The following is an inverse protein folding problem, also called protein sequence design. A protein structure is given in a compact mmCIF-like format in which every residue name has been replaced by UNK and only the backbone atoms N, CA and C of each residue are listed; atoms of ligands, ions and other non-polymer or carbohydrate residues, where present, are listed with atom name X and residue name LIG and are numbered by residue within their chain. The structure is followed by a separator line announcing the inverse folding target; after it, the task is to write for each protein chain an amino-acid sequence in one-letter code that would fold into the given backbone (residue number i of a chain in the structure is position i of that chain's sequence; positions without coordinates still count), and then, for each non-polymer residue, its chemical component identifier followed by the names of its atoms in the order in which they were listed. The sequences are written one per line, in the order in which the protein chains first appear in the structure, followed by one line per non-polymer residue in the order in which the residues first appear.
data_IF_903180069670
#
_entry.id   IF_903180069670
#
_cell.length_a   1.000
_cell.length_b   1.000
_cell.length_c   1.000
_cell.angle_alpha   90.00
_cell.angle_beta   90.00
_cell.angle_gamma   90.00
#
_symmetry.space_group_name_H-M   'P 1'
#
loop_
_entity.id
_entity.type
_entity.pdbx_description
1 polymer ?
#
# COMPACT_ATOMS: atom_id res chain seq x y z
N UNK A 1 -1.13 0.66 -18.18
CA UNK A 1 -2.26 1.57 -18.21
C UNK A 1 -2.02 2.70 -17.20
N UNK A 2 -3.10 3.08 -16.53
CA UNK A 2 -3.03 4.14 -15.54
C UNK A 2 -1.74 3.99 -14.73
N UNK A 3 -0.87 4.99 -14.86
CA UNK A 3 0.39 4.97 -14.14
C UNK A 3 0.32 5.89 -12.92
N UNK A 4 -0.74 6.68 -12.87
CA UNK A 4 -0.94 7.60 -11.77
C UNK A 4 -1.35 6.82 -10.52
N UNK A 5 -1.68 5.55 -10.74
CA UNK A 5 -2.09 4.69 -9.65
C UNK A 5 -0.87 3.97 -9.09
N UNK A 6 -0.12 3.34 -9.98
CA UNK A 6 1.07 2.61 -9.59
C UNK A 6 2.05 3.58 -8.91
N UNK A 7 2.07 4.80 -9.43
CA UNK A 7 2.96 5.82 -8.89
C UNK A 7 2.40 6.31 -7.55
N UNK A 8 1.16 6.78 -7.59
CA UNK A 8 0.50 7.28 -6.40
C UNK A 8 0.56 6.25 -5.27
N UNK A 9 0.22 5.02 -5.62
CA UNK A 9 0.23 3.94 -4.65
C UNK A 9 1.62 3.84 -4.01
N UNK A 10 2.62 3.83 -4.87
CA UNK A 10 4.00 3.74 -4.41
C UNK A 10 4.36 5.01 -3.63
N UNK A 11 3.98 6.14 -4.20
CA UNK A 11 4.25 7.43 -3.58
C UNK A 11 3.65 7.44 -2.17
N UNK A 12 2.48 6.82 -2.05
CA UNK A 12 1.80 6.76 -0.77
C UNK A 12 2.50 5.74 0.13
N UNK A 13 3.24 4.84 -0.51
CA UNK A 13 3.96 3.81 0.21
C UNK A 13 5.19 4.43 0.88
N UNK A 14 6.02 5.06 0.06
CA UNK A 14 7.22 5.70 0.56
C UNK A 14 6.85 6.71 1.64
N UNK A 15 5.72 7.38 1.41
CA UNK A 15 5.25 8.38 2.35
C UNK A 15 4.79 7.68 3.64
N UNK A 16 4.21 6.50 3.46
CA UNK A 16 3.72 5.73 4.59
C UNK A 16 4.89 5.45 5.55
N UNK A 17 5.92 4.82 5.00
CA UNK A 17 7.09 4.48 5.79
C UNK A 17 7.87 5.75 6.15
N UNK A 18 7.96 6.65 5.19
CA UNK A 18 8.67 7.90 5.39
C UNK A 18 10.11 7.80 4.89
N UNK A 19 10.38 6.71 4.19
CA UNK A 19 11.71 6.49 3.64
C UNK A 19 11.62 6.06 2.18
N UNK A 20 12.72 6.24 1.47
CA UNK A 20 12.77 5.88 0.06
C UNK A 20 13.28 4.44 -0.07
N UNK A 21 12.85 3.61 0.87
CA UNK A 21 13.26 2.21 0.86
C UNK A 21 12.26 1.40 0.04
N UNK A 22 10.98 1.69 0.25
CA UNK A 22 9.93 1.00 -0.47
C UNK A 22 9.79 1.60 -1.87
N UNK A 23 10.27 2.83 -2.00
CA UNK A 23 10.20 3.52 -3.27
C UNK A 23 10.92 2.70 -4.34
N UNK A 24 11.82 1.84 -3.87
CA UNK A 24 12.58 0.98 -4.77
C UNK A 24 12.14 -0.47 -4.58
N UNK A 25 12.60 -1.05 -3.48
CA UNK A 25 12.27 -2.43 -3.16
C UNK A 25 10.77 -2.64 -3.36
N UNK A 26 10.44 -3.69 -4.11
CA UNK A 26 9.05 -4.01 -4.38
C UNK A 26 8.65 -5.24 -3.56
N UNK A 27 9.38 -5.46 -2.48
CA UNK A 27 9.12 -6.58 -1.60
C UNK A 27 9.64 -6.28 -0.20
N UNK A 28 9.55 -5.00 0.16
CA UNK A 28 10.00 -4.56 1.47
C UNK A 28 8.87 -4.73 2.49
N UNK A 29 8.95 -5.82 3.24
CA UNK A 29 7.95 -6.11 4.24
C UNK A 29 7.63 -4.84 5.03
N UNK A 30 6.42 -4.34 4.83
CA UNK A 30 5.98 -3.14 5.50
C UNK A 30 5.77 -3.44 6.99
N UNK A 31 5.87 -4.72 7.32
CA UNK A 31 5.69 -5.15 8.70
C UNK A 31 7.01 -5.65 9.29
N UNK A 32 7.64 -6.55 8.55
CA UNK A 32 8.91 -7.12 8.99
C UNK A 32 10.00 -6.04 9.00
N UNK A 33 9.69 -4.92 8.37
CA UNK A 33 10.62 -3.81 8.30
C UNK A 33 10.33 -2.80 9.41
N UNK A 34 9.15 -2.94 9.99
CA UNK A 34 8.73 -2.04 11.06
C UNK A 34 8.34 -0.67 10.51
N UNK A 35 8.31 -0.59 9.18
CA UNK A 35 7.96 0.65 8.52
C UNK A 35 6.48 0.95 8.77
N UNK A 36 5.71 -0.11 8.93
CA UNK A 36 4.28 0.02 9.18
C UNK A 36 3.96 -0.50 10.58
N UNK A 37 2.81 -0.07 11.08
CA UNK A 37 2.38 -0.48 12.41
C UNK A 37 0.94 -0.99 12.33
N UNK A 38 0.05 -0.09 11.92
CA UNK A 38 -1.36 -0.43 11.80
C UNK A 38 -2.15 0.77 11.29
N UNK A 39 -1.98 1.89 11.99
CA UNK A 39 -2.67 3.11 11.62
C UNK A 39 -2.31 3.54 10.19
N UNK A 40 -1.08 3.21 9.81
CA UNK A 40 -0.60 3.55 8.48
C UNK A 40 -1.48 2.92 7.40
N UNK A 41 -1.70 1.62 7.54
CA UNK A 41 -2.51 0.89 6.59
C UNK A 41 -3.92 1.48 6.53
N UNK A 42 -4.40 1.91 7.68
CA UNK A 42 -5.73 2.50 7.77
C UNK A 42 -5.78 3.75 6.90
N UNK A 43 -4.79 4.61 7.10
CA UNK A 43 -4.71 5.85 6.34
C UNK A 43 -4.58 5.55 4.85
N UNK A 44 -3.55 4.79 4.52
CA UNK A 44 -3.30 4.42 3.13
C UNK A 44 -4.61 3.97 2.49
N UNK A 45 -5.40 3.25 3.27
CA UNK A 45 -6.68 2.75 2.79
C UNK A 45 -7.58 3.93 2.43
N UNK A 46 -7.51 4.96 3.26
CA UNK A 46 -8.31 6.15 3.03
C UNK A 46 -7.92 6.78 1.70
N UNK A 47 -6.65 6.66 1.37
CA UNK A 47 -6.13 7.21 0.13
C UNK A 47 -6.38 6.24 -1.03
N UNK A 48 -6.49 4.96 -0.67
CA UNK A 48 -6.72 3.93 -1.66
C UNK A 48 -8.22 3.82 -1.94
N UNK A 49 -8.99 4.53 -1.12
CA UNK A 49 -10.44 4.52 -1.26
C UNK A 49 -10.93 5.88 -1.76
N UNK A 50 -9.98 6.68 -2.24
CA UNK A 50 -10.30 8.00 -2.74
C UNK A 50 -9.80 8.14 -4.18
N UNK A 51 -8.50 7.96 -4.34
CA UNK A 51 -7.89 8.07 -5.66
C UNK A 51 -8.10 6.78 -6.45
N UNK A 52 -8.27 5.69 -5.71
CA UNK A 52 -8.48 4.39 -6.33
C UNK A 52 -9.85 3.83 -5.95
N UNK A 53 -10.41 4.38 -4.89
CA UNK A 53 -11.72 3.93 -4.42
C UNK A 53 -11.74 2.42 -4.22
N UNK A 54 -10.69 1.91 -3.60
CA UNK A 54 -10.58 0.49 -3.35
C UNK A 54 -11.61 0.08 -2.30
N UNK A 55 -11.84 -1.22 -2.21
CA UNK A 55 -12.80 -1.75 -1.26
C UNK A 55 -12.18 -2.95 -0.53
N UNK A 56 -11.05 -2.69 0.10
CA UNK A 56 -10.35 -3.74 0.84
C UNK A 56 -10.89 -3.80 2.26
N UNK A 57 -10.77 -5.01 2.87
CA UNK A 57 -11.24 -5.22 4.23
C UNK A 57 -10.29 -4.57 5.25
N UNK A 58 -10.78 -4.48 6.48
CA UNK A 58 -9.99 -3.89 7.54
C UNK A 58 -10.12 -4.74 8.81
N UNK A 59 -11.36 -5.12 9.10
CA UNK A 59 -11.64 -5.93 10.27
C UNK A 59 -10.51 -6.93 10.49
N UNK A 60 -9.95 -7.41 9.38
CA UNK A 60 -8.86 -8.37 9.44
C UNK A 60 -8.44 -8.78 8.03
N UNK A 61 -7.88 -7.81 7.31
CA UNK A 61 -7.43 -8.06 5.95
C UNK A 61 -6.25 -9.04 5.94
N UNK A 62 -5.80 -9.35 4.73
CA UNK A 62 -4.68 -10.26 4.56
C UNK A 62 -3.37 -9.47 4.59
N UNK A 63 -2.91 -9.21 5.80
CA UNK A 63 -1.67 -8.46 5.99
C UNK A 63 -0.61 -8.96 5.01
N UNK A 64 -0.74 -10.22 4.63
CA UNK A 64 0.20 -10.83 3.70
C UNK A 64 0.18 -10.05 2.39
N UNK A 65 -1.00 -9.58 2.03
CA UNK A 65 -1.17 -8.83 0.80
C UNK A 65 -0.87 -7.35 1.04
N UNK A 66 -1.04 -6.94 2.29
CA UNK A 66 -0.79 -5.56 2.67
C UNK A 66 0.53 -5.51 3.44
N UNK A 67 1.36 -6.50 3.18
CA UNK A 67 2.66 -6.59 3.84
C UNK A 67 3.73 -6.00 2.92
N UNK A 68 3.54 -6.21 1.63
CA UNK A 68 4.48 -5.71 0.64
C UNK A 68 3.81 -4.67 -0.26
N UNK A 69 4.66 -3.88 -0.96
CA UNK A 69 4.16 -2.85 -1.86
C UNK A 69 3.62 -3.46 -3.15
N UNK A 70 4.27 -4.54 -3.57
CA UNK A 70 3.86 -5.23 -4.78
C UNK A 70 2.50 -5.89 -4.56
N UNK A 71 2.40 -6.61 -3.45
CA UNK A 71 1.17 -7.29 -3.10
C UNK A 71 0.02 -6.28 -3.07
N UNK A 72 0.35 -5.07 -2.64
CA UNK A 72 -0.64 -4.01 -2.55
C UNK A 72 -0.89 -3.44 -3.95
N UNK A 73 0.20 -3.06 -4.60
CA UNK A 73 0.11 -2.50 -5.94
C UNK A 73 -0.79 -3.38 -6.80
N UNK A 74 -0.82 -4.66 -6.45
CA UNK A 74 -1.63 -5.62 -7.18
C UNK A 74 -3.06 -5.58 -6.64
N UNK A 75 -3.17 -5.38 -5.34
CA UNK A 75 -4.47 -5.33 -4.69
C UNK A 75 -5.21 -4.08 -5.17
N UNK A 76 -4.44 -3.09 -5.58
CA UNK A 76 -5.01 -1.84 -6.06
C UNK A 76 -5.46 -2.02 -7.51
N UNK A 77 -4.70 -2.83 -8.23
CA UNK A 77 -5.00 -3.09 -9.63
C UNK A 77 -6.15 -4.09 -9.75
N UNK A 78 -6.27 -4.93 -8.73
CA UNK A 78 -7.32 -5.94 -8.71
C UNK A 78 -8.56 -5.39 -8.02
N UNK A 79 -8.66 -4.07 -8.00
CA UNK A 79 -9.79 -3.40 -7.37
C UNK A 79 -10.49 -2.52 -8.41
N UNK A 80 -9.68 -1.80 -9.16
CA UNK A 80 -10.21 -0.91 -10.19
C UNK A 80 -11.27 -1.63 -11.02
#
# INVERSE_FOLDING_TARGET
ADEAIKNGVLDILADLTGSDDVKKNLDLNLFETGLLDSMGTVQLLLELQSQFGVDAPVSEFDRKEWDTPNKIIAKVEQAQ
#
